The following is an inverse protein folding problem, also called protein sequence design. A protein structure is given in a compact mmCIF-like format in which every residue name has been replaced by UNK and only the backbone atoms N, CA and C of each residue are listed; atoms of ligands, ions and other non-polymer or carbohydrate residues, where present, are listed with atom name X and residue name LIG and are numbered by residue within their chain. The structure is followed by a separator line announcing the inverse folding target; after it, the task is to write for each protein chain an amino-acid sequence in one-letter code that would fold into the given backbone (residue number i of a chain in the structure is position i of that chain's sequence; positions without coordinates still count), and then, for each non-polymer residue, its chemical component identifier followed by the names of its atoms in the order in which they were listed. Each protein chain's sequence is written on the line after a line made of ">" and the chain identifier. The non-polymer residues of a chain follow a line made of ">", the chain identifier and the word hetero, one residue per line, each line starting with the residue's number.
data_IF_745116138506
#
_entry.id   IF_745116138506
#
_cell.length_a   1.000
_cell.length_b   1.000
_cell.length_c   1.000
_cell.angle_alpha   90.00
_cell.angle_beta   90.00
_cell.angle_gamma   90.00
#
_symmetry.space_group_name_H-M   'P 1'
#
loop_
_entity.id
_entity.type
_entity.pdbx_description
1 polymer ?
#
# COMPACT_ATOMS: atom_id res chain seq x y z
N UNK A 1 -7.52 1.44 -13.85
CA UNK A 1 -6.30 1.41 -13.25
C UNK A 1 -5.33 0.08 -14.14
N UNK A 2 -6.01 -1.57 -14.41
CA UNK A 2 -5.19 -2.08 -15.21
C UNK A 2 -5.20 -1.31 -16.57
N UNK A 3 -6.14 -0.63 -17.44
CA UNK A 3 -5.62 -0.14 -18.64
C UNK A 3 -4.46 1.22 -18.72
N UNK A 4 -4.02 1.37 -17.82
CA UNK A 4 -2.87 2.41 -17.91
C UNK A 4 -1.97 2.35 -17.11
N UNK A 5 -1.95 0.93 -15.98
CA UNK A 5 -0.35 0.85 -15.41
C UNK A 5 -0.80 -1.04 -15.35
N UNK A 6 -0.33 -1.53 -16.89
CA UNK A 6 -0.31 -2.85 -16.80
C UNK A 6 0.44 -3.79 -16.28
N UNK A 7 1.56 -3.10 -16.18
CA UNK A 7 2.83 -4.08 -15.25
C UNK A 7 2.45 -3.24 -13.47
N UNK A 8 1.11 -2.88 -13.20
CA UNK A 8 1.32 -2.11 -11.89
C UNK A 8 0.85 -3.48 -10.18
N UNK A 9 1.87 -3.38 -9.82
CA UNK A 9 1.55 -4.37 -8.23
C UNK A 9 1.16 -3.55 -7.54
N UNK A 10 -0.33 -3.67 -7.54
CA UNK A 10 -1.28 -2.96 -6.23
C UNK A 10 -1.60 -3.72 -5.18
N UNK A 11 -1.73 -3.02 -3.96
CA UNK A 11 -1.56 -3.13 -2.88
C UNK A 11 -2.75 -2.66 -2.01
N UNK A 12 -3.53 -2.87 -1.41
CA UNK A 12 -5.08 -2.31 -0.45
C UNK A 12 -4.23 -1.67 0.61
N UNK A 13 -4.26 -0.60 1.26
CA UNK A 13 -4.39 -0.54 2.80
C UNK A 13 -5.60 0.41 3.37
N UNK A 14 -6.39 -0.26 4.34
CA UNK A 14 -7.37 0.08 4.78
C UNK A 14 -6.97 0.61 6.40
N UNK A 15 -7.43 1.99 7.01
CA UNK A 15 -7.50 2.27 8.45
C UNK A 15 -8.19 1.28 9.49
N UNK A 16 -9.35 0.48 8.58
CA UNK A 16 -9.70 -0.30 9.42
C UNK A 16 -9.11 -2.09 9.60
N UNK A 17 -8.17 -1.95 9.00
CA UNK A 17 -7.02 -3.64 8.83
C UNK A 17 -6.27 -3.49 10.56
N UNK A 18 -6.06 -4.81 10.96
CA UNK A 18 -5.40 -4.68 11.82
C UNK A 18 -3.97 -4.12 11.59
N UNK A 19 -3.38 -3.52 13.14
CA UNK A 19 -2.29 -2.93 12.71
C UNK A 19 -1.15 -4.12 11.95
N UNK A 20 -0.91 -5.01 12.42
CA UNK A 20 0.23 -5.68 11.97
C UNK A 20 -0.19 -6.44 10.63
N UNK A 21 -0.91 -6.31 9.92
CA UNK A 21 -1.90 -6.68 8.58
C UNK A 21 -1.54 -5.13 7.40
N UNK A 22 -1.37 -4.10 8.01
CA UNK A 22 -1.08 -2.72 8.12
C UNK A 22 0.52 -1.98 7.65
N UNK A 23 1.13 -2.72 8.88
CA UNK A 23 2.59 -2.93 8.82
C UNK A 23 3.02 -3.76 7.60
N UNK A 24 2.80 -4.74 7.38
CA UNK A 24 2.65 -5.89 6.38
C UNK A 24 2.71 -5.10 5.18
N UNK A 25 1.35 -4.88 4.96
CA UNK A 25 1.29 -4.08 3.49
C UNK A 25 2.13 -3.17 3.00
N UNK A 26 2.45 -2.33 4.36
CA UNK A 26 3.86 -1.00 4.11
C UNK A 26 4.99 -1.37 3.82
N UNK A 27 5.51 -2.40 4.76
CA UNK A 27 6.84 -3.05 4.41
C UNK A 27 6.73 -4.06 3.01
N UNK A 28 6.05 -4.21 2.36
CA UNK A 28 6.18 -4.85 1.35
C UNK A 28 5.90 -3.77 0.12
N UNK A 29 5.16 -2.83 0.36
CA UNK A 29 5.26 -1.54 -0.52
C UNK A 29 6.31 -0.71 -0.67
N UNK A 30 7.23 -0.72 0.75
CA UNK A 30 8.27 0.24 1.24
C UNK A 30 9.65 -0.90 -0.02
N UNK A 31 9.45 -2.12 0.36
CA UNK A 31 10.31 -2.96 -0.26
C UNK A 31 10.06 -3.54 -1.89
N UNK A 32 9.16 -2.68 -2.40
CA UNK A 32 8.99 -2.69 -3.81
C UNK A 32 8.37 -3.73 -4.38
N UNK A 33 7.52 -4.72 -3.57
CA UNK A 33 6.76 -6.10 -4.16
C UNK A 33 5.35 -5.39 -4.71
N UNK A 34 4.77 -3.84 -3.95
CA UNK A 34 3.91 -3.84 -4.89
C UNK A 34 4.79 -1.79 -5.23
N UNK A 35 4.06 -1.39 -6.62
CA UNK A 35 4.43 0.06 -6.49
C UNK A 35 3.05 1.18 -6.61
N UNK A 36 2.03 0.50 -6.40
CA UNK A 36 0.67 1.50 -6.26
C UNK A 36 0.40 0.98 -4.73
N UNK A 37 -0.19 1.75 -3.80
CA UNK A 37 -0.68 1.72 -2.73
C UNK A 37 -1.94 1.90 -2.82
N UNK A 38 -3.54 1.63 -2.82
CA UNK A 38 -4.64 2.28 -2.72
C UNK A 38 -4.98 1.82 -1.33
N UNK A 39 -5.73 3.31 -1.08
CA UNK A 39 -5.95 3.50 0.48
C UNK A 39 -7.63 4.18 0.64
N UNK A 40 -8.68 3.72 1.49
CA UNK A 40 -9.90 4.15 1.40
C UNK A 40 -9.63 5.20 2.43
N UNK A 41 -8.58 5.41 3.49
CA UNK A 41 -7.98 6.31 4.48
C UNK A 41 -6.88 6.39 4.42
N UNK A 42 -6.62 8.32 4.75
CA UNK A 42 -5.17 8.58 5.12
C UNK A 42 -4.44 7.58 6.02
N UNK A 43 -3.52 6.78 5.69
CA UNK A 43 -2.86 5.90 6.35
C UNK A 43 -1.54 7.19 6.97
N UNK A 44 -1.47 7.39 8.06
CA UNK A 44 -0.35 8.45 8.60
C UNK A 44 0.61 7.56 9.15
N UNK A 45 1.10 6.92 7.95
CA UNK A 45 2.54 6.41 8.27
C UNK A 45 3.54 7.19 8.48
N UNK A 46 4.39 7.44 9.95
CA UNK A 46 5.76 8.22 9.77
C UNK A 46 6.90 7.54 8.77
N UNK A 47 6.54 7.25 7.62
CA UNK A 47 7.08 6.90 6.37
C UNK A 47 7.39 8.56 5.96
N UNK A 48 8.41 9.19 5.98
CA UNK A 48 9.53 9.60 5.44
C UNK A 48 9.47 8.90 4.25
N UNK A 49 9.68 9.21 3.14
CA UNK A 49 9.85 8.84 1.42
C UNK A 49 11.25 9.52 1.60
#
# INVERSE_FOLDING_TARGET
>A
MQQWAPEGRVCIGHGQMRERELEKIMSDFYHKKYNILVCTTIIETGIDV
#
